data_IF_015301451871
#
_entry.id   IF_015301451871
#
_cell.length_a   1.000
_cell.length_b   1.000
_cell.length_c   1.000
_cell.angle_alpha   90.00
_cell.angle_beta   90.00
_cell.angle_gamma   90.00
#
_symmetry.space_group_name_H-M   'P 1'
#
loop_
_entity.id
_entity.type
_entity.pdbx_description
1 polymer ?
#
# COMPACT_ATOMS: atom_id res chain seq x y z
N UNK A 1 8.44 2.84 14.49
CA UNK A 1 7.51 2.53 13.57
C UNK A 1 7.12 1.33 12.63
N UNK A 2 8.26 0.19 13.52
CA UNK A 2 8.21 -1.14 13.14
C UNK A 2 9.31 -1.68 14.11
N UNK A 3 9.24 -2.89 13.91
CA UNK A 3 10.50 -4.04 14.91
C UNK A 3 11.23 -5.12 14.09
N UNK A 4 12.24 -5.23 14.06
CA UNK A 4 12.79 -6.64 13.51
C UNK A 4 12.90 -7.41 14.49
N UNK A 5 12.49 -8.87 13.84
CA UNK A 5 12.80 -10.15 14.83
C UNK A 5 13.45 -10.80 14.29
N UNK A 6 14.93 -11.40 14.59
CA UNK A 6 15.72 -12.50 13.98
C UNK A 6 16.05 -11.56 12.48
N UNK A 7 16.11 -10.33 12.41
CA UNK A 7 16.78 -9.61 11.24
C UNK A 7 15.12 -9.67 10.20
N UNK A 8 13.76 -9.97 10.70
CA UNK A 8 13.20 -9.81 9.44
C UNK A 8 12.28 -9.16 10.53
N UNK A 9 11.35 -7.77 9.31
CA UNK A 9 10.85 -6.73 9.82
C UNK A 9 8.99 -7.22 9.61
N UNK A 10 8.43 -6.36 10.94
CA UNK A 10 7.34 -6.79 11.35
C UNK A 10 6.72 -5.54 11.90
N UNK A 11 5.22 -5.62 12.34
CA UNK A 11 4.61 -4.92 12.98
C UNK A 11 5.14 -4.84 14.39
N UNK A 12 4.72 -3.49 15.17
CA UNK A 12 4.82 -3.37 16.92
C UNK A 12 3.91 -4.38 17.38
N UNK A 13 3.43 -4.30 16.74
CA UNK A 13 2.15 -5.48 17.70
C UNK A 13 2.11 -6.95 17.65
N UNK A 14 3.81 -7.48 16.68
CA UNK A 14 3.92 -8.82 16.73
C UNK A 14 4.62 -8.83 18.22
N UNK A 15 3.73 -10.29 18.35
CA UNK A 15 3.97 -11.05 18.87
C UNK A 15 4.66 -11.79 19.46
N UNK A 16 5.88 -11.79 19.97
CA UNK A 16 7.45 -12.62 19.98
C UNK A 16 6.69 -13.84 21.61
N UNK A 17 6.49 -14.90 20.95
CA UNK A 17 6.67 -16.64 21.61
C UNK A 17 8.39 -16.86 22.13
N UNK A 18 9.06 -16.66 22.20
CA UNK A 18 10.00 -17.16 22.12
C UNK A 18 11.55 -16.00 22.11
N UNK A 19 12.48 -16.63 22.61
CA UNK A 19 13.57 -15.59 22.68
C UNK A 19 14.29 -15.46 21.00
N UNK A 20 14.40 -13.81 21.34
CA UNK A 20 14.35 -13.44 19.51
C UNK A 20 15.07 -12.28 20.01
N UNK A 21 16.35 -11.62 19.00
CA UNK A 21 17.13 -10.45 18.54
C UNK A 21 15.55 -9.43 18.17
N UNK A 22 15.56 -8.25 18.74
CA UNK A 22 15.06 -7.49 18.46
C UNK A 22 15.59 -6.26 18.59
N UNK A 23 14.95 -5.55 17.53
CA UNK A 23 15.70 -4.27 16.66
C UNK A 23 14.55 -3.40 16.46
N UNK A 24 14.84 -2.28 17.07
CA UNK A 24 13.66 -1.22 17.29
C UNK A 24 14.12 -0.47 15.89
N UNK A 25 12.71 -0.08 14.61
CA UNK A 25 13.19 0.62 13.56
C UNK A 25 12.51 2.03 13.69
N UNK A 26 13.49 3.06 13.96
CA UNK A 26 12.40 4.68 13.82
C UNK A 26 12.66 4.89 12.72
N UNK A 27 12.43 5.91 12.57
CA UNK A 27 12.07 7.14 11.18
C UNK A 27 13.26 6.98 10.44
N UNK A 28 14.53 7.19 11.27
CA UNK A 28 15.78 6.79 10.94
C UNK A 28 16.61 5.87 10.18
N UNK A 29 16.09 5.28 10.82
CA UNK A 29 16.65 3.29 10.29
C UNK A 29 16.38 3.15 8.83
N UNK A 30 17.42 3.07 8.27
CA UNK A 30 17.72 2.56 6.86
C UNK A 30 16.61 1.91 6.14
N UNK A 31 15.69 0.87 6.86
CA UNK A 31 14.36 0.26 6.00
C UNK A 31 13.60 0.83 6.13
N UNK A 32 13.33 2.26 6.95
CA UNK A 32 11.90 2.63 6.73
C UNK A 32 11.20 3.26 5.64
N UNK A 33 12.26 3.17 4.90
CA UNK A 33 11.67 4.00 3.49
C UNK A 33 10.74 2.90 2.75
N UNK A 34 11.20 2.00 2.41
CA UNK A 34 9.79 0.90 2.30
C UNK A 34 8.68 0.83 3.01
N UNK A 35 8.77 0.48 4.13
CA UNK A 35 7.32 0.62 5.07
C UNK A 35 7.02 1.98 4.72
N UNK A 36 7.27 3.06 4.68
CA UNK A 36 6.81 4.37 4.34
C UNK A 36 6.07 4.27 2.82
N UNK A 37 6.74 3.65 1.76
CA UNK A 37 6.30 3.38 0.71
C UNK A 37 5.29 2.13 0.28
N UNK A 38 5.32 1.46 1.23
CA UNK A 38 4.36 0.50 0.91
C UNK A 38 2.95 0.73 2.01
N UNK A 39 3.25 1.90 2.70
CA UNK A 39 2.02 2.51 3.45
C UNK A 39 1.24 3.61 2.48
N UNK A 40 2.37 4.18 1.91
CA UNK A 40 1.37 5.32 0.69
C UNK A 40 0.90 4.11 -0.19
N UNK A 41 1.20 3.22 -0.28
CA UNK A 41 0.85 2.44 -1.50
C UNK A 41 -1.02 1.88 -1.07
N UNK A 42 -0.90 1.96 0.22
CA UNK A 42 -2.58 1.51 0.60
C UNK A 42 -3.30 2.81 1.18
N UNK A 43 -2.80 3.78 1.71
CA UNK A 43 -3.30 5.06 1.87
C UNK A 43 -3.57 5.44 -0.16
N UNK A 44 -3.23 5.67 -0.94
CA UNK A 44 -3.51 5.76 -2.10
C UNK A 44 -4.92 4.76 -2.28
N UNK A 45 -4.82 3.85 -2.21
CA UNK A 45 -5.64 2.21 -2.74
C UNK A 45 -6.94 3.05 -2.13
N UNK A 46 -6.78 2.93 -1.12
CA UNK A 46 -8.04 3.67 0.16
C UNK A 46 -8.46 5.39 -0.36
N UNK A 47 -8.08 5.84 -0.71
CA UNK A 47 -8.19 7.20 -1.43
C UNK A 47 -8.99 7.23 -2.65
N UNK A 48 -8.28 5.96 -3.81
CA UNK A 48 -9.15 5.91 -5.03
C UNK A 48 -10.08 5.31 -5.08
N UNK A 49 -10.51 4.68 -4.29
CA UNK A 49 -11.70 3.78 -3.71
C UNK A 49 -12.91 4.59 -2.62
N UNK A 50 -12.35 5.59 -2.48
CA UNK A 50 -13.39 6.35 -1.73
C UNK A 50 -13.81 7.25 -2.36
N UNK A 51 -13.07 7.79 -3.29
CA UNK A 51 -13.58 8.43 -4.22
C UNK A 51 -14.13 7.99 -5.98
N UNK A 52 -13.69 7.02 -6.26
CA UNK A 52 -14.43 6.21 -7.49
C UNK A 52 -14.73 5.33 -6.96
N UNK A 53 -16.13 4.60 -6.58
CA UNK A 53 -16.36 3.54 -5.83
C UNK A 53 -16.88 2.73 -7.38
N UNK A 54 -16.27 1.22 -7.11
CA UNK A 54 -16.39 0.07 -8.15
C UNK A 54 -14.92 0.06 -8.66
N UNK A 55 -14.16 0.74 -8.32
CA UNK A 55 -12.41 0.78 -8.67
C UNK A 55 -11.67 -1.26 -8.11
N UNK A 56 -11.45 -1.74 -8.86
CA UNK A 56 -10.59 -2.63 -8.36
C UNK A 56 -9.44 -2.38 -7.94
N UNK A 57 -8.88 -2.98 -7.08
CA UNK A 57 -7.27 -2.60 -6.46
C UNK A 57 -6.55 -4.34 -6.69
N UNK A 58 -5.37 -4.07 -7.22
CA UNK A 58 -4.74 -5.01 -7.33
C UNK A 58 -3.11 -5.58 -6.40
N UNK A 59 -2.56 -5.07 -6.86
CA UNK A 59 -1.04 -4.93 -6.28
C UNK A 59 -0.80 -3.44 -6.02
N UNK A 60 0.26 -3.34 -5.02
CA UNK A 60 0.63 -1.82 -5.01
C UNK A 60 2.47 -1.84 -3.96
N UNK A 61 2.92 -2.47 -4.70
CA UNK A 61 4.31 -2.64 -3.75
C UNK A 61 5.47 -1.23 -3.74
N UNK A 62 5.90 -1.76 -2.70
CA UNK A 62 7.13 -0.30 -2.79
C UNK A 62 8.23 -0.53 -3.50
N UNK A 63 9.00 0.40 -4.41
CA UNK A 63 9.61 0.17 -5.31
C UNK A 63 10.82 1.74 -5.06
N UNK A 64 12.07 1.50 -5.60
CA UNK A 64 12.95 2.32 -5.74
C UNK A 64 12.79 4.41 -5.79
N UNK A 65 12.62 4.94 -4.65
CA UNK A 65 12.11 6.07 -4.49
C UNK A 65 10.76 6.30 -4.48
N UNK A 66 9.64 5.26 -4.32
CA UNK A 66 8.41 5.72 -4.64
C UNK A 66 7.51 4.42 -3.97
N UNK A 67 6.24 4.21 -5.00
CA UNK A 67 5.34 3.08 -4.75
C UNK A 67 4.45 3.20 -6.15
N UNK A 68 3.77 2.18 -6.38
CA UNK A 68 2.52 2.01 -7.10
C UNK A 68 1.42 1.38 -6.52
N UNK A 69 0.19 1.99 -7.65
CA UNK A 69 -0.62 0.43 -7.29
C UNK A 69 -1.09 0.52 -9.13
N UNK A 70 -1.52 -0.63 -8.88
CA UNK A 70 -2.46 -0.84 -10.11
C UNK A 70 -4.02 -0.89 -9.59
N UNK A 71 -4.90 -0.40 -10.79
CA UNK A 71 -6.30 -0.28 -10.77
C UNK A 71 -6.98 -0.40 -11.98
N UNK A 72 -8.35 -1.41 -11.87
CA UNK A 72 -9.04 -1.78 -12.63
C UNK A 72 -10.51 -0.71 -12.81
N UNK A 73 -10.06 0.33 -13.86
CA UNK A 73 -11.39 1.24 -13.94
C UNK A 73 -11.47 1.54 -15.60
N UNK A 74 -12.85 1.76 -16.02
CA UNK A 74 -13.15 1.55 -16.82
C UNK A 74 -12.64 2.95 -17.75
N UNK A 75 -12.90 4.57 -16.59
CA UNK A 75 -12.49 5.73 -17.30
C UNK A 75 -10.94 6.21 -17.03
N UNK A 76 -10.32 6.77 -17.73
CA UNK A 76 -8.74 6.95 -17.23
C UNK A 76 -8.64 8.03 -16.32
N UNK A 77 -7.48 7.87 -15.35
CA UNK A 77 -7.55 8.71 -14.14
C UNK A 77 -6.58 9.74 -15.11
N UNK A 78 -7.23 11.35 -14.69
CA UNK A 78 -6.72 12.63 -15.46
C UNK A 78 -5.65 13.38 -14.42
N UNK A 79 -4.83 14.18 -14.67
CA UNK A 79 -4.03 15.00 -13.87
C UNK A 79 -4.95 15.69 -12.53
N UNK A 80 -6.20 15.68 -13.06
CA UNK A 80 -7.18 16.57 -11.74
C UNK A 80 -7.66 15.56 -10.84
N UNK A 81 -7.47 14.22 -11.16
CA UNK A 81 -7.60 12.61 -10.63
C UNK A 81 -6.77 12.69 -9.52
N UNK A 82 -5.24 12.84 -10.06
CA UNK A 82 -3.76 12.47 -9.48
C UNK A 82 -3.95 13.82 -8.20
N UNK A 83 -4.70 15.15 -8.33
CA UNK A 83 -4.65 15.97 -6.83
C UNK A 83 -5.58 15.59 -6.68
N UNK A 84 -6.59 15.23 -6.62
CA UNK A 84 -7.78 14.99 -5.73
C UNK A 84 -7.59 13.58 -4.80
N UNK A 85 -6.95 12.86 -5.25
CA UNK A 85 -6.00 11.47 -4.93
C UNK A 85 -5.62 11.52 -3.92
N UNK A 86 -4.22 12.30 -4.29
CA UNK A 86 -3.00 13.30 -2.94
C UNK A 86 -3.71 14.04 -2.35
N UNK A 87 -5.00 14.91 -2.21
CA UNK A 87 -5.99 15.58 -1.36
C UNK A 87 -6.59 14.24 0.07
N UNK A 88 -6.95 13.56 -0.50
CA UNK A 88 -7.84 12.51 -0.34
C UNK A 88 -7.29 11.90 0.69
N UNK A 89 -5.66 10.91 0.19
CA UNK A 89 -4.59 10.50 1.13
C UNK A 89 -3.92 11.80 2.25
N UNK A 90 -4.26 12.83 1.71
CA UNK A 90 -3.63 14.11 3.34
C UNK A 90 -4.43 13.66 4.08
N UNK A 91 -5.57 13.46 3.91
CA UNK A 91 -6.65 13.48 4.70
C UNK A 91 -7.08 12.06 5.12
N UNK A 92 -6.68 10.91 4.54
CA UNK A 92 -6.03 9.59 5.65
C UNK A 92 -5.44 9.90 6.27
N UNK A 93 -4.03 10.64 6.03
CA UNK A 93 -3.46 10.55 7.18
C UNK A 93 -3.60 11.20 8.28
N UNK A 94 -4.14 12.45 8.08
CA UNK A 94 -4.98 13.82 9.15
C UNK A 94 -5.64 12.56 10.54
N UNK A 95 -6.29 11.51 9.57
CA UNK A 95 -7.58 10.77 10.70
C UNK A 95 -6.99 10.08 11.15
N UNK A 96 -5.21 9.61 11.42
CA UNK A 96 -4.61 9.10 12.42
C UNK A 96 -4.64 7.61 12.48
N UNK A 97 -5.77 6.70 11.76
CA UNK A 97 -6.41 5.09 11.81
C UNK A 97 -5.25 4.63 11.86
N UNK A 98 -5.60 3.40 13.35
CA UNK A 98 -4.70 2.19 13.02
C UNK A 98 -4.85 1.12 11.95
N UNK A 99 -3.49 0.56 11.68
CA UNK A 99 -3.60 -0.38 10.79
C UNK A 99 -3.40 -1.87 12.31
N UNK A 100 -4.60 -2.60 11.48
CA UNK A 100 -4.81 -3.87 12.11
C UNK A 100 -4.72 -5.16 11.41
N UNK A 101 -3.84 -6.02 11.69
CA UNK A 101 -3.56 -6.91 10.67
C UNK A 101 -4.66 -8.31 11.51
N UNK A 102 -5.39 -9.17 10.83
CA UNK A 102 -6.33 -10.19 10.91
C UNK A 102 -5.96 -11.35 9.90
N UNK A 103 -5.80 -12.51 10.47
CA UNK A 103 -5.90 -13.73 9.77
C UNK A 103 -7.20 -14.36 9.31
N UNK A 104 -7.25 -14.58 7.97
CA UNK A 104 -8.94 -14.98 7.98
C UNK A 104 -8.69 -16.63 7.00
N UNK A 105 -9.47 -17.27 6.98
CA UNK A 105 -9.74 -18.68 6.26
C UNK A 105 -9.94 -17.96 4.80
N UNK A 106 -9.45 -18.70 4.00
CA UNK A 106 -8.92 -18.76 2.41
C UNK A 106 -10.23 -18.97 1.95
N UNK A 107 -11.33 -19.60 2.24
CA UNK A 107 -12.14 -19.78 1.48
C UNK A 107 -13.36 -18.27 1.48
N UNK A 108 -13.21 -18.27 3.13
CA UNK A 108 -14.09 -16.95 3.24
C UNK A 108 -13.31 -15.56 2.93
N UNK A 109 -12.08 -15.59 2.73
CA UNK A 109 -11.32 -14.55 1.75
C UNK A 109 -11.61 -13.97 0.27
N UNK A 110 -11.78 -15.24 -0.33
CA UNK A 110 -11.94 -15.46 -1.77
C UNK A 110 -13.41 -15.04 -1.63
N UNK A 111 -14.44 -15.27 -1.27
CA UNK A 111 -15.94 -15.55 -1.09
C UNK A 111 -15.80 -13.56 -0.37
N UNK A 112 -15.29 -13.24 0.21
CA UNK A 112 -15.52 -11.86 0.67
C UNK A 112 -15.35 -10.61 -0.76
N UNK A 113 -14.16 -10.87 -1.27
CA UNK A 113 -13.70 -10.38 -1.93
C UNK A 113 -14.60 -10.39 -3.17
N UNK A 114 -15.20 -11.75 -3.72
CA UNK A 114 -16.02 -12.13 -5.03
C UNK A 114 -16.98 -11.33 -4.89
N UNK A 115 -17.51 -11.22 -3.66
CA UNK A 115 -18.85 -10.29 -3.48
C UNK A 115 -19.00 -8.78 -3.32
N UNK A 116 -17.61 -8.06 -3.21
CA UNK A 116 -17.34 -7.01 -3.39
C UNK A 116 -16.92 -6.68 -4.47
N UNK A 117 -16.92 -7.78 -5.75
CA UNK A 117 -16.31 -7.41 -7.44
C UNK A 117 -14.95 -7.45 -7.20
N UNK A 118 -14.36 -7.67 -5.86
CA UNK A 118 -12.46 -7.44 -5.82
C UNK A 118 -12.00 -8.94 -6.84
N UNK A 119 -12.17 -9.23 -8.22
CA UNK A 119 -11.91 -10.25 -8.90
C UNK A 119 -10.17 -10.46 -8.70
N UNK A 120 -9.49 -9.25 -9.03
CA UNK A 120 -8.15 -9.53 -8.72
C UNK A 120 -7.85 -9.90 -7.41
N UNK A 121 -8.15 -9.22 -6.47
CA UNK A 121 -8.29 -9.60 -4.87
C UNK A 121 -8.28 -11.47 -4.95
N UNK A 122 -9.23 -12.04 -5.06
CA UNK A 122 -9.73 -13.08 -5.44
C UNK A 122 -8.96 -14.48 -5.51
N UNK A 123 -8.78 -13.44 -6.94
CA UNK A 123 -7.37 -14.31 -7.61
C UNK A 123 -5.93 -14.69 -6.75
N UNK A 124 -5.66 -13.81 -6.58
CA UNK A 124 -4.46 -13.14 -6.48
C UNK A 124 -4.32 -14.58 -4.70
N UNK A 125 -5.45 -14.53 -3.89
CA UNK A 125 -5.47 -15.78 -3.00
C UNK A 125 -5.84 -16.86 -3.12
N UNK A 126 -6.53 -17.14 -4.47
CA UNK A 126 -6.42 -18.77 -5.03
C UNK A 126 -5.12 -19.06 -5.57
N UNK A 127 -3.89 -18.56 -6.31
CA UNK A 127 -2.87 -18.76 -6.12
C UNK A 127 -2.11 -18.47 -5.54
N UNK A 128 -1.95 -18.07 -3.69
CA UNK A 128 -0.91 -18.27 -2.77
C UNK A 128 -0.79 -19.65 -2.57
N UNK A 129 0.61 -19.92 -2.07
CA UNK A 129 -0.21 -21.51 -1.46
C UNK A 129 -0.60 -21.54 -0.34
N UNK A 130 -0.80 -22.79 -0.25
CA UNK A 130 -2.23 -23.60 0.44
C UNK A 130 -1.64 -23.38 1.92
N UNK A 131 -0.06 -23.54 1.78
CA UNK A 131 0.48 -23.17 3.49
C UNK A 131 0.52 -22.11 4.00
N UNK A 132 0.01 -20.96 2.66
CA UNK A 132 0.39 -19.46 3.13
C UNK A 132 -0.94 -18.95 4.07
N UNK A 133 -0.69 -18.24 5.55
CA UNK A 133 -1.34 -17.71 6.23
C UNK A 133 -2.16 -16.47 5.20
N UNK A 134 -3.53 -16.70 5.13
CA UNK A 134 -4.10 -15.27 4.62
C UNK A 134 -4.07 -14.34 5.22
N UNK A 135 -3.51 -12.85 5.13
CA UNK A 135 -3.64 -11.67 6.25
C UNK A 135 -4.29 -10.85 5.31
N UNK A 136 -5.19 -9.86 6.21
CA UNK A 136 -5.95 -8.70 5.90
C UNK A 136 -5.47 -7.46 6.50
N UNK A 137 -4.86 -6.46 5.92
CA UNK A 137 -5.18 -5.16 7.04
C UNK A 137 -6.39 -4.59 6.79
N UNK A 138 -6.69 -3.74 8.26
CA UNK A 138 -7.50 -2.68 8.13
C UNK A 138 -7.04 -1.39 8.32
N UNK A 139 -7.36 -0.45 7.97
CA UNK A 139 -6.76 0.98 8.00
C UNK A 139 -8.40 1.75 8.14
N UNK A 140 -8.62 2.19 9.67
CA UNK A 140 -10.07 2.43 9.57
C UNK A 140 -11.24 1.78 9.07
N UNK A 141 -12.50 1.65 8.19
CA UNK A 141 -12.95 0.67 7.33
C UNK A 141 -12.36 0.51 6.58
N UNK A 142 -11.54 0.53 5.38
CA UNK A 142 -10.56 0.14 4.52
C UNK A 142 -9.85 -1.09 4.82
N UNK A 143 -9.95 -2.26 3.79
CA UNK A 143 -9.02 -3.16 4.16
C UNK A 143 -8.53 -3.22 3.11
N UNK A 144 -7.32 -3.99 3.00
CA UNK A 144 -6.71 -4.98 1.79
C UNK A 144 -5.91 -6.25 2.57
N UNK A 145 -5.82 -6.93 0.83
CA UNK A 145 -4.90 -8.16 1.61
C UNK A 145 -3.62 -8.02 1.41
N UNK A 146 -2.76 -8.05 2.47
CA UNK A 146 -1.36 -7.91 2.89
C UNK A 146 -0.63 -8.91 3.36
N UNK A 147 0.80 -9.19 2.98
CA UNK A 147 1.28 -9.68 4.03
C UNK A 147 2.02 -9.03 4.85
N UNK A 148 1.55 -7.37 5.20
CA UNK A 148 2.75 -6.46 6.16
C UNK A 148 4.17 -6.56 6.07
N UNK A 149 4.61 -5.92 6.33
CA UNK A 149 4.37 -5.18 7.60
C UNK A 149 3.61 -3.80 7.01
N UNK A 150 2.78 -3.39 8.40
CA UNK A 150 2.91 -1.53 8.40
C UNK A 150 3.19 -1.04 9.55
N UNK A 151 3.45 0.03 9.28
CA UNK A 151 3.69 1.39 10.74
C UNK A 151 1.89 1.27 11.51
N UNK A 152 2.50 1.59 12.66
CA UNK A 152 1.07 1.52 13.45
C UNK A 152 -0.39 2.31 13.16
N UNK A 153 -0.57 3.20 12.57
CA UNK A 153 -1.48 4.06 12.04
C UNK A 153 -0.92 4.83 10.88
N UNK A 154 -2.15 5.01 10.21
CA UNK A 154 -1.94 5.88 8.75
C UNK A 154 -1.24 7.16 9.17
N UNK A 155 -1.07 8.12 10.09
CA UNK A 155 -0.74 9.20 10.61
C UNK A 155 0.91 8.74 10.64
N UNK A 156 1.41 8.05 10.59
CA UNK A 156 2.92 7.48 10.85
C UNK A 156 3.22 7.86 9.46
N UNK A 157 2.84 7.85 8.04
CA UNK A 157 2.89 8.07 6.75
C UNK A 157 3.88 9.16 6.73
N UNK A 158 3.15 10.21 7.44
CA UNK A 158 3.33 11.82 7.26
C UNK A 158 2.69 12.39 5.95
N UNK A 159 3.35 13.49 5.93
CA UNK A 159 3.23 13.93 4.31
C UNK A 159 4.08 14.12 3.19
N UNK A 160 4.96 13.78 3.79
CA UNK A 160 6.30 13.75 2.74
C UNK A 160 6.23 12.55 1.27
N UNK A 161 4.97 12.77 0.90
CA UNK A 161 4.26 12.22 -0.40
C UNK A 161 3.85 12.69 -2.16
N UNK A 162 4.33 12.57 -2.97
CA UNK A 162 3.46 12.72 -3.80
C UNK A 162 3.21 12.12 -5.02
N UNK A 163 1.90 12.17 -5.75
CA UNK A 163 1.23 11.69 -7.01
C UNK A 163 1.85 11.99 -8.49
N UNK A 164 3.13 11.18 -8.75
CA UNK A 164 4.00 11.64 -9.86
C UNK A 164 2.62 11.37 -11.33
N UNK A 165 2.42 10.49 -11.63
CA UNK A 165 1.90 9.88 -13.45
C UNK A 165 1.41 8.80 -13.08
N UNK A 166 0.67 8.54 -14.28
CA UNK A 166 -0.25 7.38 -14.51
C UNK A 166 0.14 6.45 -15.76
N UNK A 167 0.16 5.76 -15.89
CA UNK A 167 0.50 4.23 -17.13
C UNK A 167 -0.01 3.55 -17.04
N UNK A 168 0.09 3.09 -18.59
CA UNK A 168 -0.81 1.65 -18.65
C UNK A 168 -0.17 0.24 -17.85
N UNK A 169 -0.42 -0.24 -17.64
CA UNK A 169 0.30 -1.68 -16.88
C UNK A 169 -0.68 -3.09 -17.18
N UNK A 170 -0.28 -3.96 -18.01
CA UNK A 170 -1.02 -5.43 -17.89
C UNK A 170 -0.94 -6.25 -16.75
N UNK A 171 -1.85 -6.70 -16.50
CA UNK A 171 -2.16 -7.62 -15.36
C UNK A 171 -1.37 -8.76 -15.28
N UNK A 172 -0.70 -8.84 -14.72
CA UNK A 172 0.22 -9.84 -14.42
C UNK A 172 1.41 -9.71 -15.50
N UNK A 173 1.53 -8.50 -16.10
CA UNK A 173 2.77 -8.10 -16.79
C UNK A 173 2.68 -9.01 -18.26
N UNK A 174 1.81 -9.58 -18.67
CA UNK A 174 1.02 -10.27 -19.46
C UNK A 174 0.39 -9.58 -20.67
N UNK A 175 0.54 -9.33 -21.80
CA UNK A 175 -0.08 -8.23 -22.63
C UNK A 175 -1.50 -8.89 -23.58
N UNK A 176 -2.45 -10.01 -23.20
CA UNK A 176 -3.08 -11.24 -22.94
C UNK A 176 -4.06 -10.90 -22.29
N UNK A 177 -3.41 -10.07 -21.06
CA UNK A 177 -4.40 -10.18 -19.62
C UNK A 177 -5.31 -8.48 -19.84
N UNK A 178 -5.70 -7.99 -19.05
CA UNK A 178 -6.53 -6.80 -19.19
C UNK A 178 -5.23 -5.53 -18.87
N UNK A 179 -5.56 -4.62 -19.42
CA UNK A 179 -4.98 -3.67 -18.95
C UNK A 179 -5.05 -2.68 -18.04
N UNK A 180 -4.32 -2.49 -16.66
CA UNK A 180 -4.83 -2.11 -16.03
C UNK A 180 -3.86 -0.67 -15.74
N UNK A 181 -4.33 0.27 -15.07
CA UNK A 181 -3.92 1.74 -14.91
C UNK A 181 -3.23 1.64 -13.41
N UNK A 182 -1.94 1.86 -13.76
CA UNK A 182 -0.80 2.24 -12.96
C UNK A 182 -0.80 3.53 -12.14
N UNK A 183 -1.02 3.91 -11.13
CA UNK A 183 -0.55 5.17 -10.42
C UNK A 183 0.69 5.12 -9.43
N UNK A 184 1.34 5.99 -9.86
CA UNK A 184 3.10 5.85 -9.31
C UNK A 184 3.21 6.96 -8.43
N UNK A 185 3.56 6.79 -7.30
CA UNK A 185 3.94 8.17 -6.04
C UNK A 185 5.38 8.26 -5.54
N UNK A 186 5.59 9.04 -5.05
CA UNK A 186 6.98 8.98 -4.18
C UNK A 186 6.72 9.27 -2.89
N UNK A 187 7.53 8.62 -2.20
CA UNK A 187 7.50 9.23 -0.51
C UNK A 187 8.75 8.96 0.04
N UNK A 188 8.46 9.65 1.23
CA UNK A 188 10.10 10.05 2.08
C UNK A 188 9.90 10.10 3.51
N UNK A 189 10.59 10.30 4.48
CA UNK A 189 10.64 10.65 5.61
C UNK A 189 9.89 11.63 6.03
N UNK A 190 9.93 12.71 5.52
CA UNK A 190 9.23 14.25 5.39
C UNK A 190 9.75 15.15 4.71
N UNK A 191 8.32 16.20 4.51
CA UNK A 191 8.37 17.25 3.54
C UNK A 191 9.82 17.85 3.10
N UNK A 192 10.80 17.79 4.01
CA UNK A 192 12.27 18.22 3.54
C UNK A 192 12.52 17.19 2.05
N UNK A 193 12.82 16.00 2.71
CA UNK A 193 13.48 15.00 1.62
C UNK A 193 12.81 14.85 0.50
N UNK A 194 11.51 14.70 0.81
CA UNK A 194 10.40 14.93 -0.83
C UNK A 194 10.38 16.21 -1.67
N UNK A 195 10.73 17.40 -0.96
CA UNK A 195 11.46 18.37 -1.87
C UNK A 195 12.48 18.34 -2.14
N UNK A 196 13.74 18.06 -1.67
CA UNK A 196 14.85 17.32 -2.27
C UNK A 196 14.66 16.60 -3.67
N UNK A 197 14.00 15.67 -3.41
CA UNK A 197 13.95 14.39 -4.21
C UNK A 197 13.27 15.37 -5.54
N UNK A 198 12.28 15.66 -5.40
CA UNK A 198 11.52 16.70 -6.60
C UNK A 198 12.58 17.74 -7.51
N UNK A 199 13.70 18.75 -6.59
CA UNK A 199 14.50 19.57 -6.88
C UNK A 199 15.21 18.44 -7.99
N UNK A 200 15.62 17.28 -7.39
CA UNK A 200 16.95 16.44 -8.34
C UNK A 200 16.72 16.10 -9.83
N UNK A 201 14.79 16.05 -9.62
CA UNK A 201 14.08 15.58 -10.75
C UNK A 201 13.91 16.76 -11.93
N UNK A 202 13.96 17.97 -10.96
CA UNK A 202 14.00 18.93 -12.32
C UNK A 202 15.24 19.28 -12.91
N UNK A 203 16.29 19.15 -12.40
CA UNK A 203 17.61 19.38 -12.81
C UNK A 203 18.30 17.94 -13.31
N UNK A 204 17.40 17.20 -13.80
CA UNK A 204 18.23 15.85 -14.55
C UNK A 204 17.28 15.65 -15.82
#
# INVERSE_FOLDING_TARGET
LAVKVDGTLRDLATRITSDAAVEIVTRDHPDVLGLIRHDAAHVMAEAVQTLYPGTQVTIGPAIANGFYYDFARAEPFTPDDLERIEAKMREIVSRDAPFTCEAWDRNEAIRFFEERGEKYKAEIIRDLPETETITVYRQGEWLDLCRGPHMPSTGRLGQGFKLMKVAGAYWRGDHRNEMLQRIYGTAWRDEKELKAHLHQLEEA
#
